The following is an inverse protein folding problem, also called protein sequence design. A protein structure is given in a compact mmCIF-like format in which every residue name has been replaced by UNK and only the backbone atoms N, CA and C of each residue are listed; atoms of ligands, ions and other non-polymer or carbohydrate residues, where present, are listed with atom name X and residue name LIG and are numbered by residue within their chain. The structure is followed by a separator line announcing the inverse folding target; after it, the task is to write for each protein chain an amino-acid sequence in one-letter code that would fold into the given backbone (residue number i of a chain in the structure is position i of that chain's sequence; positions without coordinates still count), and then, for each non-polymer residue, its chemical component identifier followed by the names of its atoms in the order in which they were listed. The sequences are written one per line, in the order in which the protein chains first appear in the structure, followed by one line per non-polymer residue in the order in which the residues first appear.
data_IF_641237160027
#
_entry.id   IF_641237160027
#
_cell.length_a   1.000
_cell.length_b   1.000
_cell.length_c   1.000
_cell.angle_alpha   90.00
_cell.angle_beta   90.00
_cell.angle_gamma   90.00
#
_symmetry.space_group_name_H-M   'P 1'
#
loop_
_entity.id
_entity.type
_entity.pdbx_description
1 polymer ?
#
# COMPACT_ATOMS: atom_id res chain seq x y z
N UNK A 1 3.19 64.68 23.73
CA UNK A 1 2.87 66.03 22.29
C UNK A 1 4.00 66.82 22.31
N UNK A 2 3.45 67.31 21.08
CA UNK A 2 3.11 67.42 20.05
C UNK A 2 3.95 66.64 18.02
N UNK A 3 3.03 66.86 17.08
CA UNK A 3 3.00 66.43 16.26
C UNK A 3 3.52 66.82 14.90
N UNK A 4 4.12 66.28 14.07
CA UNK A 4 4.21 66.79 12.39
C UNK A 4 5.01 65.45 11.84
N UNK A 5 3.81 64.59 11.44
CA UNK A 5 3.65 64.26 9.96
C UNK A 5 4.46 63.90 8.82
N UNK A 6 4.91 62.84 8.14
CA UNK A 6 4.98 62.24 6.66
C UNK A 6 5.05 60.94 6.41
N UNK A 7 3.68 60.55 5.45
CA UNK A 7 4.40 59.45 4.53
C UNK A 7 4.82 58.01 4.70
N UNK A 8 4.85 57.27 3.77
CA UNK A 8 4.81 55.87 4.38
C UNK A 8 6.40 55.64 3.21
N UNK A 9 7.15 55.13 4.18
CA UNK A 9 8.61 54.24 3.13
C UNK A 9 8.23 52.54 2.84
N UNK A 10 8.03 52.23 1.43
CA UNK A 10 8.16 51.40 0.93
C UNK A 10 9.43 50.95 0.81
N UNK A 11 9.69 49.69 1.63
CA UNK A 11 10.76 48.68 1.70
C UNK A 11 11.02 47.72 0.12
N UNK A 12 11.41 48.02 -0.96
CA UNK A 12 11.82 47.08 -1.52
C UNK A 12 13.20 46.59 -1.05
N UNK A 13 13.25 44.97 -0.80
CA UNK A 13 13.39 44.06 -1.06
C UNK A 13 13.50 42.60 -1.71
N UNK A 14 13.60 42.83 -2.70
CA UNK A 14 13.60 42.11 -3.94
C UNK A 14 15.00 41.15 -3.91
N UNK A 15 15.25 39.87 -3.56
CA UNK A 15 16.29 39.19 -4.41
C UNK A 15 16.44 37.79 -4.04
N UNK A 16 15.29 37.45 -3.11
CA UNK A 16 15.36 35.46 -2.99
C UNK A 16 14.26 34.71 -2.72
N UNK A 17 13.18 35.37 -4.03
CA UNK A 17 11.98 34.93 -4.33
C UNK A 17 11.96 34.13 -5.55
N UNK A 18 12.88 35.26 -6.37
CA UNK A 18 12.50 35.02 -8.02
C UNK A 18 13.12 33.75 -8.63
N UNK A 19 14.45 33.57 -7.32
CA UNK A 19 15.54 32.27 -7.87
C UNK A 19 14.80 30.98 -7.72
N UNK A 20 13.77 31.02 -6.99
CA UNK A 20 12.85 29.93 -6.50
C UNK A 20 11.93 29.67 -7.23
N UNK A 21 11.55 30.51 -8.18
CA UNK A 21 10.34 30.55 -9.00
C UNK A 21 10.54 30.36 -10.31
N UNK A 22 12.11 30.75 -11.05
CA UNK A 22 12.70 30.72 -11.90
C UNK A 22 12.92 28.98 -12.05
N UNK A 23 13.56 28.10 -11.09
CA UNK A 23 14.10 27.02 -10.98
C UNK A 23 12.47 26.11 -11.29
N UNK A 24 11.68 26.59 -10.60
CA UNK A 24 10.21 25.51 -11.11
C UNK A 24 9.59 26.28 -12.56
N UNK A 25 10.03 26.62 -13.34
CA UNK A 25 9.64 27.56 -14.19
C UNK A 25 10.31 26.47 -15.58
N UNK A 26 11.96 26.70 -15.34
CA UNK A 26 12.65 26.16 -16.66
C UNK A 26 12.59 24.40 -16.47
N UNK A 27 12.64 24.16 -15.47
CA UNK A 27 12.27 22.58 -15.78
C UNK A 27 10.80 21.85 -16.35
N UNK A 28 10.41 22.53 -16.79
CA UNK A 28 9.12 22.35 -17.44
C UNK A 28 9.27 22.37 -19.37
N UNK A 29 10.37 22.32 -19.71
CA UNK A 29 10.17 22.06 -20.85
C UNK A 29 12.00 21.24 -21.74
N UNK A 30 11.66 19.96 -20.93
CA UNK A 30 12.23 19.05 -22.31
C UNK A 30 11.25 18.05 -22.20
N UNK A 31 10.68 18.80 -23.74
CA UNK A 31 9.67 17.02 -24.62
C UNK A 31 10.28 15.57 -24.20
N UNK A 32 9.96 14.83 -24.25
CA UNK A 32 8.64 13.94 -25.00
C UNK A 32 7.63 14.16 -24.76
N UNK A 33 6.54 14.86 -25.62
CA UNK A 33 5.33 14.67 -25.49
C UNK A 33 4.60 12.86 -25.32
N UNK A 34 4.88 12.43 -24.07
CA UNK A 34 4.09 11.67 -23.84
C UNK A 34 2.74 12.21 -23.27
N UNK A 35 1.21 12.45 -24.00
CA UNK A 35 -0.08 12.85 -23.91
C UNK A 35 0.17 11.70 -22.46
N UNK A 36 -0.25 11.97 -21.42
CA UNK A 36 -0.95 10.91 -20.17
C UNK A 36 -2.06 12.03 -20.36
N UNK A 37 -2.99 11.53 -20.44
CA UNK A 37 -4.85 11.82 -20.51
C UNK A 37 -4.77 11.98 -18.70
N UNK A 38 -4.70 12.63 -18.25
CA UNK A 38 -4.74 13.36 -17.06
C UNK A 38 -6.65 12.83 -17.54
N UNK A 39 -7.35 12.28 -17.12
CA UNK A 39 -9.24 11.74 -16.61
C UNK A 39 -8.89 13.01 -15.75
N UNK A 40 -9.80 14.47 -16.08
CA UNK A 40 -10.01 15.15 -15.22
C UNK A 40 -11.11 14.21 -14.64
N UNK A 41 -11.21 14.48 -13.06
CA UNK A 41 -12.14 13.54 -12.84
C UNK A 41 -13.81 14.26 -12.98
N UNK A 42 -13.42 15.37 -12.51
CA UNK A 42 -14.76 16.26 -12.59
C UNK A 42 -15.19 16.27 -13.90
N UNK A 43 -14.46 16.15 -15.58
CA UNK A 43 -14.71 16.23 -16.46
C UNK A 43 -15.80 14.76 -17.11
N UNK A 44 -14.91 13.80 -16.44
CA UNK A 44 -15.20 12.02 -16.73
C UNK A 44 -16.81 12.02 -15.79
N UNK A 45 -16.74 12.26 -14.14
CA UNK A 45 -18.41 12.25 -14.12
C UNK A 45 -19.23 13.17 -14.44
N UNK A 46 -19.45 14.28 -14.95
CA UNK A 46 -19.58 14.65 -15.46
C UNK A 46 -20.07 14.27 -17.46
N UNK A 47 -19.21 13.73 -17.97
CA UNK A 47 -19.17 12.84 -18.69
C UNK A 47 -20.38 11.46 -18.50
N UNK A 48 -20.37 10.79 -18.05
CA UNK A 48 -20.80 10.09 -17.13
C UNK A 48 -22.32 10.08 -17.05
N UNK A 49 -22.68 11.06 -16.33
CA UNK A 49 -23.74 11.64 -15.43
C UNK A 49 -25.01 11.58 -16.80
N UNK A 50 -23.82 12.70 -17.70
CA UNK A 50 -24.47 13.02 -19.18
C UNK A 50 -25.11 12.14 -20.30
N UNK A 51 -24.44 10.95 -19.91
CA UNK A 51 -24.85 9.58 -20.96
C UNK A 51 -25.61 8.40 -20.40
N UNK A 52 -25.43 8.75 -18.96
CA UNK A 52 -26.86 8.02 -18.12
C UNK A 52 -27.84 8.56 -18.47
N UNK A 53 -28.14 9.71 -18.37
CA UNK A 53 -28.93 10.69 -18.54
C UNK A 53 -29.93 10.31 -19.95
N UNK A 54 -28.83 10.12 -21.31
CA UNK A 54 -29.44 9.93 -22.51
C UNK A 54 -29.81 9.00 -22.85
N UNK A 55 -28.82 7.91 -21.91
CA UNK A 55 -29.50 5.97 -21.75
C UNK A 55 -30.99 5.98 -21.53
N UNK A 56 -31.00 6.60 -20.41
CA UNK A 56 -32.80 6.88 -19.73
C UNK A 56 -33.51 7.45 -20.09
N UNK A 57 -33.46 8.01 -21.20
CA UNK A 57 -34.59 8.31 -21.58
C UNK A 57 -34.85 8.11 -23.02
N UNK A 58 -34.17 7.00 -23.42
CA UNK A 58 -33.82 5.98 -24.94
C UNK A 58 -34.77 4.78 -24.83
N UNK A 59 -35.10 4.50 -23.05
CA UNK A 59 -35.47 2.92 -22.98
C UNK A 59 -37.09 3.44 -21.85
N UNK A 60 -37.97 2.65 -22.37
CA UNK A 60 -39.19 2.40 -22.04
C UNK A 60 -39.18 1.92 -20.24
N UNK A 61 -38.89 2.15 -19.35
CA UNK A 61 -39.37 1.60 -18.00
C UNK A 61 -38.43 0.67 -17.46
N UNK A 62 -37.37 1.63 -17.36
CA UNK A 62 -36.02 1.18 -16.29
C UNK A 62 -36.12 1.49 -15.05
N UNK A 63 -36.68 0.85 -14.12
CA UNK A 63 -36.99 1.05 -12.82
C UNK A 63 -36.03 2.13 -11.74
N UNK A 64 -35.93 3.30 -12.09
CA UNK A 64 -35.57 3.96 -11.32
C UNK A 64 -34.77 3.33 -10.21
N UNK A 65 -33.67 3.26 -9.82
CA UNK A 65 -32.77 2.97 -8.65
C UNK A 65 -32.62 3.98 -8.11
N UNK A 66 -32.50 4.54 -6.97
CA UNK A 66 -32.47 6.24 -6.37
C UNK A 66 -31.28 6.42 -6.62
N UNK A 67 -31.05 7.75 -7.27
CA UNK A 67 -30.04 8.62 -7.34
C UNK A 67 -29.42 8.63 -5.30
N UNK A 68 -28.51 7.50 -5.85
CA UNK A 68 -27.42 7.44 -4.34
C UNK A 68 -27.14 9.21 -4.45
N UNK A 69 -27.64 9.62 -3.20
CA UNK A 69 -26.95 10.92 -3.14
C UNK A 69 -25.21 10.50 -3.21
N UNK A 70 -24.65 11.35 -3.22
CA UNK A 70 -22.89 11.34 -3.18
C UNK A 70 -23.09 11.84 -1.78
N UNK A 71 -22.73 11.02 -0.93
CA UNK A 71 -22.15 11.21 0.49
C UNK A 71 -20.93 11.71 0.35
N UNK A 72 -20.80 12.92 0.60
CA UNK A 72 -20.07 14.16 0.65
C UNK A 72 -18.49 13.83 1.55
N UNK A 73 -18.68 12.28 2.34
CA UNK A 73 -17.58 11.26 2.77
C UNK A 73 -17.27 10.67 1.76
N UNK A 74 -16.57 10.84 0.58
CA UNK A 74 -15.35 10.79 0.56
C UNK A 74 -14.81 10.51 1.69
N UNK A 75 -14.53 9.17 2.39
CA UNK A 75 -13.61 9.20 3.09
C UNK A 75 -12.40 9.13 3.11
N UNK A 76 -11.20 9.88 3.56
CA UNK A 76 -10.03 10.22 3.37
C UNK A 76 -9.26 8.86 3.52
N UNK A 77 -9.44 7.89 2.48
CA UNK A 77 -8.65 6.05 2.15
C UNK A 77 -7.57 6.26 2.37
N UNK A 78 -6.55 6.29 3.34
CA UNK A 78 -5.59 6.35 3.52
C UNK A 78 -4.69 4.68 1.83
N UNK A 79 -3.62 5.46 1.65
CA UNK A 79 -3.14 4.27 0.57
C UNK A 79 -3.20 3.14 1.08
N UNK A 80 -3.08 2.83 2.08
CA UNK A 80 -3.08 1.54 3.05
C UNK A 80 -4.52 0.73 3.04
N UNK A 81 -5.42 1.78 2.74
CA UNK A 81 -6.99 1.17 2.37
C UNK A 81 -7.46 1.33 0.90
N UNK A 82 -6.60 2.18 -0.01
CA UNK A 82 -6.68 1.99 -1.20
C UNK A 82 -5.95 0.56 -1.62
N UNK A 83 -4.90 -0.20 -1.37
CA UNK A 83 -4.13 -0.81 -1.82
C UNK A 83 -4.94 -2.00 -1.21
N UNK A 84 -5.82 -2.29 -0.63
CA UNK A 84 -6.68 -3.01 0.01
C UNK A 84 -7.71 -4.07 -1.83
N UNK A 85 -7.95 -2.38 -2.17
CA UNK A 85 -9.45 -2.98 -3.20
C UNK A 85 -8.70 -2.61 -4.39
N UNK A 86 -7.23 -3.28 -4.90
CA UNK A 86 -6.37 -3.11 -5.46
C UNK A 86 -7.01 -3.97 -6.82
N UNK A 87 -7.11 -3.22 -8.16
CA UNK A 87 -7.75 -4.36 -9.36
C UNK A 87 -6.52 -4.96 -9.94
N UNK A 88 -5.34 -5.54 -9.28
CA UNK A 88 -4.12 -6.33 -9.65
C UNK A 88 -4.99 -7.69 -10.16
N UNK A 89 -5.93 -8.40 -9.04
CA UNK A 89 -6.50 -9.44 -9.31
C UNK A 89 -7.24 -9.21 -10.81
N UNK A 90 -7.75 -8.46 -10.97
CA UNK A 90 -8.52 -8.96 -12.27
C UNK A 90 -7.57 -8.22 -13.75
N UNK A 91 -6.50 -7.58 -13.58
CA UNK A 91 -5.19 -7.72 -14.48
C UNK A 91 -4.78 -8.93 -14.59
N UNK A 92 -4.34 -9.65 -13.83
CA UNK A 92 -4.03 -10.97 -13.62
C UNK A 92 -4.89 -12.01 -13.80
N UNK A 93 -6.41 -12.31 -13.54
CA UNK A 93 -7.44 -12.87 -14.41
C UNK A 93 -7.72 -12.76 -15.75
N UNK A 94 -7.57 -11.71 -16.22
CA UNK A 94 -7.84 -10.80 -17.93
C UNK A 94 -6.39 -11.60 -18.43
N UNK A 95 -5.05 -11.38 -18.21
CA UNK A 95 -4.11 -11.75 -18.86
C UNK A 95 -4.57 -13.45 -18.41
N UNK A 96 -4.44 -14.51 -17.85
CA UNK A 96 -4.80 -15.39 -17.76
C UNK A 96 -5.90 -16.04 -18.32
N UNK A 97 -6.77 -15.46 -18.86
CA UNK A 97 -7.83 -16.04 -19.96
C UNK A 97 -7.39 -15.05 -21.17
N UNK A 98 -6.64 -14.30 -21.46
CA UNK A 98 -6.32 -13.83 -22.76
C UNK A 98 -7.22 -12.77 -23.38
N UNK A 99 -7.67 -12.24 -21.97
CA UNK A 99 -8.63 -10.73 -22.37
C UNK A 99 -8.09 -9.78 -21.61
N UNK A 100 -8.37 -8.49 -22.35
CA UNK A 100 -8.27 -7.18 -21.84
C UNK A 100 -8.91 -7.23 -20.83
N UNK A 101 -8.99 -6.43 -19.63
CA UNK A 101 -9.42 -5.60 -18.51
C UNK A 101 -10.07 -4.91 -18.66
N UNK A 102 -11.45 -3.99 -18.43
CA UNK A 102 -12.62 -3.01 -18.43
C UNK A 102 -12.57 -2.56 -17.21
N UNK A 103 -12.82 -1.20 -16.70
CA UNK A 103 -13.11 -1.12 -16.25
C UNK A 103 -14.65 -0.17 -16.78
N UNK A 104 -15.58 -0.66 -16.23
CA UNK A 104 -17.05 -0.07 -16.73
C UNK A 104 -17.02 1.48 -15.85
N UNK A 105 -17.19 2.33 -16.97
CA UNK A 105 -17.53 3.47 -16.64
C UNK A 105 -18.63 4.35 -16.11
N UNK A 106 -19.91 3.53 -16.00
CA UNK A 106 -21.24 3.94 -15.61
C UNK A 106 -21.20 3.53 -14.13
N UNK A 107 -19.92 2.43 -14.04
CA UNK A 107 -19.71 2.02 -12.63
C UNK A 107 -19.15 3.67 -11.40
N UNK A 108 -19.57 4.68 -11.52
CA UNK A 108 -18.82 5.80 -10.92
C UNK A 108 -17.80 5.91 -9.67
N UNK A 109 -18.76 5.05 -8.95
CA UNK A 109 -17.83 5.11 -7.64
C UNK A 109 -16.31 4.06 -8.01
N UNK A 110 -15.93 3.02 -8.86
CA UNK A 110 -15.05 2.58 -9.49
C UNK A 110 -13.83 3.42 -10.10
N UNK A 111 -14.85 3.95 -10.99
CA UNK A 111 -14.07 5.00 -11.98
C UNK A 111 -13.47 6.28 -11.00
N UNK A 112 -14.34 6.96 -10.07
CA UNK A 112 -13.43 8.08 -9.28
C UNK A 112 -12.92 7.57 -8.27
N UNK A 113 -13.42 6.47 -7.95
CA UNK A 113 -11.64 5.71 -7.06
C UNK A 113 -10.56 5.35 -7.57
N UNK A 114 -10.25 5.27 -8.91
CA UNK A 114 -8.84 4.79 -9.55
C UNK A 114 -8.63 6.03 -9.87
N UNK A 115 -9.39 6.61 -10.37
CA UNK A 115 -8.71 8.55 -10.86
C UNK A 115 -8.63 9.50 -9.83
N UNK A 116 -9.16 9.60 -8.88
CA UNK A 116 -9.12 10.30 -7.64
C UNK A 116 -7.83 9.85 -6.85
N UNK A 117 -7.98 8.46 -6.86
CA UNK A 117 -7.01 7.98 -5.41
C UNK A 117 -5.57 6.57 -5.67
N UNK A 118 -6.08 6.02 -7.16
CA UNK A 118 -4.40 5.16 -7.66
C UNK A 118 -4.04 6.01 -8.34
N UNK A 119 -4.36 6.80 -9.50
CA UNK A 119 -3.58 7.38 -10.68
C UNK A 119 -2.58 8.39 -10.08
N UNK A 120 -2.68 9.31 -9.16
CA UNK A 120 -2.15 10.01 -8.41
C UNK A 120 -0.62 9.47 -8.06
N UNK A 121 -0.97 8.50 -7.96
CA UNK A 121 -0.03 7.40 -6.90
C UNK A 121 0.67 6.69 -7.69
N UNK A 122 0.06 5.94 -8.68
CA UNK A 122 0.68 4.79 -9.61
C UNK A 122 0.24 4.98 -10.88
N UNK A 123 0.45 5.98 -11.74
CA UNK A 123 -0.17 6.74 -12.98
C UNK A 123 0.05 5.62 -14.54
N UNK A 124 1.19 4.90 -13.94
CA UNK A 124 1.34 3.84 -15.04
C UNK A 124 0.21 2.69 -15.02
N UNK A 125 -0.09 2.30 -14.05
CA UNK A 125 -1.30 1.43 -13.79
C UNK A 125 -2.93 1.96 -14.51
N UNK A 126 -3.22 2.89 -14.45
CA UNK A 126 -4.31 2.85 -15.27
C UNK A 126 -4.02 2.78 -16.79
N UNK A 127 -3.05 2.65 -17.79
CA UNK A 127 -2.91 2.69 -18.98
C UNK A 127 -3.28 1.05 -19.05
N UNK A 128 -2.95 0.35 -18.41
CA UNK A 128 -3.56 -1.19 -18.23
C UNK A 128 -5.05 -1.39 -18.57
N UNK A 129 -5.80 -0.50 -17.64
CA UNK A 129 -7.24 -0.65 -18.10
C UNK A 129 -7.80 -0.14 -19.14
N UNK A 130 -8.98 -0.61 -19.74
CA UNK A 130 -9.95 -0.03 -20.86
C UNK A 130 -10.95 0.75 -20.08
N UNK A 131 -11.58 1.58 -20.60
CA UNK A 131 -12.15 2.38 -19.79
C UNK A 131 -13.64 2.75 -21.23
N UNK A 132 -14.50 1.68 -20.80
CA UNK A 132 -15.81 1.64 -21.66
C UNK A 132 -16.88 1.18 -20.94
N UNK A 133 -18.44 1.88 -21.67
CA UNK A 133 -19.59 1.87 -21.35
C UNK A 133 -19.82 0.35 -21.36
N UNK A 134 -20.23 -0.99 -20.65
CA UNK A 134 -20.50 -2.01 -21.01
C UNK A 134 -21.75 -1.78 -21.38
N UNK A 135 -22.33 -2.91 -22.41
CA UNK A 135 -24.02 -3.07 -22.43
C UNK A 135 -24.40 -3.95 -21.81
N UNK A 136 -25.37 -3.84 -21.13
CA UNK A 136 -25.91 -4.80 -20.63
C UNK A 136 -26.61 -6.20 -21.02
N UNK A 137 -26.60 -6.27 -22.37
CA UNK A 137 -27.18 -7.59 -23.57
C UNK A 137 -25.78 -8.01 -23.70
N UNK A 138 -24.77 -7.78 -23.36
CA UNK A 138 -23.51 -8.18 -24.06
C UNK A 138 -22.47 -8.68 -22.66
N UNK A 139 -22.85 -8.91 -21.60
CA UNK A 139 -22.14 -9.07 -20.26
C UNK A 139 -22.73 -11.03 -20.13
N UNK A 140 -21.71 -11.82 -19.51
CA UNK A 140 -22.24 -12.50 -19.23
C UNK A 140 -21.34 -12.61 -17.63
N UNK A 141 -22.78 -12.71 -16.95
CA UNK A 141 -21.95 -12.79 -15.07
C UNK A 141 -21.76 -14.25 -14.73
N UNK A 142 -19.78 -14.67 -14.36
CA UNK A 142 -19.68 -15.70 -13.34
C UNK A 142 -19.82 -15.78 -11.99
N UNK A 143 -19.43 -16.34 -11.31
CA UNK A 143 -18.95 -16.44 -10.15
C UNK A 143 -17.42 -16.89 -10.03
N UNK A 144 -16.80 -15.89 -9.05
CA UNK A 144 -15.39 -16.21 -9.12
C UNK A 144 -15.12 -16.16 -7.36
N UNK A 145 -14.26 -16.88 -6.71
CA UNK A 145 -13.77 -16.77 -5.34
C UNK A 145 -15.28 -15.79 -4.48
N UNK A 146 -16.07 -16.39 -4.49
CA UNK A 146 -17.48 -16.25 -3.44
C UNK A 146 -17.17 -16.76 -1.98
N UNK A 147 -16.50 -17.90 -1.78
CA UNK A 147 -16.72 -17.55 -0.41
C UNK A 147 -15.67 -17.86 0.76
N UNK A 148 -14.95 -17.26 0.10
CA UNK A 148 -14.12 -16.65 1.31
C UNK A 148 -12.97 -15.51 0.98
N UNK A 149 -12.65 -14.95 2.10
CA UNK A 149 -11.21 -14.52 1.24
C UNK A 149 -9.66 -14.49 0.66
N UNK A 150 -9.19 -14.51 0.40
CA UNK A 150 -8.04 -14.82 0.27
C UNK A 150 -7.54 -16.08 -0.24
N UNK A 151 -8.52 -16.99 -1.08
CA UNK A 151 -8.19 -18.61 -1.64
C UNK A 151 -8.16 -18.24 -3.30
N UNK A 152 -7.20 -19.13 -3.74
CA UNK A 152 -7.01 -19.01 -5.22
C UNK A 152 -8.40 -19.98 -5.90
N UNK A 153 -8.95 -19.37 -6.76
CA UNK A 153 -10.40 -19.87 -7.55
C UNK A 153 -9.63 -19.54 -9.15
N UNK A 154 -9.28 -20.91 -9.75
CA UNK A 154 -8.58 -21.02 -10.72
C UNK A 154 -9.81 -20.22 -12.04
N UNK A 155 -8.83 -19.04 -12.52
CA UNK A 155 -9.68 -18.51 -13.60
C UNK A 155 -10.20 -19.21 -15.09
N UNK A 156 -9.05 -20.34 -15.19
CA UNK A 156 -8.95 -21.09 -16.28
C UNK A 156 -10.61 -21.67 -16.88
N UNK A 157 -11.30 -22.22 -15.83
CA UNK A 157 -12.73 -22.58 -15.61
C UNK A 157 -13.64 -21.84 -16.91
N UNK A 158 -12.99 -20.62 -16.71
CA UNK A 158 -13.71 -19.54 -17.87
C UNK A 158 -12.90 -19.70 -18.94
N UNK A 159 -11.77 -20.25 -19.15
CA UNK A 159 -10.96 -19.81 -21.17
C UNK A 159 -12.27 -19.91 -22.03
N UNK A 160 -12.92 -21.03 -21.90
CA UNK A 160 -13.93 -21.44 -23.22
C UNK A 160 -15.21 -20.56 -23.14
N UNK A 161 -15.43 -19.72 -22.50
CA UNK A 161 -16.91 -18.48 -22.57
C UNK A 161 -16.08 -17.49 -23.66
N UNK A 162 -17.13 -17.80 -24.60
CA UNK A 162 -17.00 -17.15 -26.01
C UNK A 162 -17.40 -15.57 -26.13
N UNK A 163 -18.53 -15.34 -24.66
CA UNK A 163 -18.74 -13.93 -24.84
C UNK A 163 -17.97 -12.84 -25.01
N UNK A 164 -18.32 -11.74 -25.36
CA UNK A 164 -17.84 -10.19 -25.53
C UNK A 164 -17.23 -9.72 -24.22
N UNK A 165 -18.01 -10.08 -22.79
CA UNK A 165 -17.99 -9.17 -21.87
C UNK A 165 -18.31 -10.61 -20.83
N UNK A 166 -16.87 -10.61 -19.50
CA UNK A 166 -17.23 -11.48 -18.70
C UNK A 166 -17.29 -10.68 -17.82
N UNK A 167 -18.15 -10.66 -16.56
CA UNK A 167 -18.08 -9.55 -15.70
C UNK A 167 -17.98 -10.83 -14.76
N UNK A 168 -16.93 -10.96 -13.46
CA UNK A 168 -16.56 -11.87 -12.45
C UNK A 168 -16.87 -11.24 -11.19
N UNK A 169 -18.42 -11.70 -10.70
CA UNK A 169 -18.71 -11.75 -9.38
C UNK A 169 -17.81 -12.38 -8.69
N UNK A 170 -17.59 -11.89 -7.16
CA UNK A 170 -16.52 -12.35 -6.57
C UNK A 170 -15.95 -11.30 -5.30
N UNK A 171 -15.12 -12.12 -4.39
CA UNK A 171 -14.58 -11.25 -3.04
C UNK A 171 -13.29 -11.34 -3.13
N UNK A 172 -12.94 -9.98 -3.11
CA UNK A 172 -11.10 -9.35 -2.95
C UNK A 172 -9.88 -9.35 -4.00
N UNK A 173 -10.05 -10.94 -4.40
CA UNK A 173 -9.21 -11.12 -5.24
C UNK A 173 -7.96 -11.44 -4.67
N UNK A 174 -7.39 -11.32 -3.95
CA UNK A 174 -6.05 -11.45 -2.95
C UNK A 174 -5.39 -12.23 -3.36
N UNK A 175 -5.45 -13.55 -3.84
CA UNK A 175 -4.57 -14.41 -4.05
C UNK A 175 -3.76 -13.64 -5.07
N UNK A 176 -1.88 -14.13 -4.30
CA UNK A 176 -0.79 -13.46 -5.83
C UNK A 176 -0.81 -14.92 -7.00
N UNK A 177 -1.83 -15.57 -6.69
CA UNK A 177 -1.64 -16.96 -7.89
C UNK A 177 -2.35 -15.77 -9.14
N UNK A 178 -3.31 -15.38 -9.03
CA UNK A 178 -4.15 -14.50 -9.90
C UNK A 178 -3.00 -13.91 -10.96
N UNK A 179 -1.85 -12.99 -9.99
CA UNK A 179 -1.10 -12.08 -10.86
C UNK A 179 0.32 -12.27 -10.67
N UNK A 180 0.93 -13.18 -10.38
CA UNK A 180 1.94 -13.72 -10.09
C UNK A 180 3.03 -13.34 -11.05
N UNK A 181 2.39 -14.11 -12.32
CA UNK A 181 3.02 -14.51 -13.89
C UNK A 181 3.28 -12.45 -14.38
N UNK A 182 2.71 -11.54 -13.20
CA UNK A 182 2.89 -10.36 -14.25
C UNK A 182 3.74 -9.12 -12.99
N UNK A 183 4.37 -10.33 -11.93
CA UNK A 183 5.39 -9.63 -11.05
C UNK A 183 6.41 -8.75 -11.66
N UNK A 184 7.02 -8.61 -12.75
CA UNK A 184 7.42 -7.59 -13.53
C UNK A 184 7.05 -6.35 -13.61
N UNK A 185 5.47 -6.69 -14.30
CA UNK A 185 5.15 -5.57 -14.80
C UNK A 185 4.16 -4.96 -13.62
N UNK A 186 3.98 -5.31 -13.03
CA UNK A 186 3.27 -4.79 -11.91
C UNK A 186 4.19 -3.89 -10.92
N UNK A 187 5.62 -4.42 -10.68
CA UNK A 187 6.39 -3.83 -10.05
C UNK A 187 6.79 -2.37 -10.93
N UNK A 188 6.53 -2.36 -12.01
CA UNK A 188 6.59 -1.25 -13.11
C UNK A 188 5.58 -0.12 -12.58
N UNK A 189 4.35 -0.60 -12.60
CA UNK A 189 3.19 0.08 -12.94
C UNK A 189 2.73 0.44 -11.39
N UNK A 190 3.24 0.02 -10.31
CA UNK A 190 3.18 0.34 -9.07
C UNK A 190 4.64 0.74 -8.18
N UNK A 191 5.29 1.40 -9.41
CA UNK A 191 6.77 1.83 -8.95
C UNK A 191 5.87 3.77 -8.19
N UNK A 192 6.42 3.67 -7.14
CA UNK A 192 6.59 5.20 -6.51
C UNK A 192 7.19 6.24 -7.16
N UNK A 193 6.53 8.09 -7.35
CA UNK A 193 7.17 8.72 -7.93
C UNK A 193 8.76 9.37 -7.69
N UNK A 194 8.99 9.64 -8.68
CA UNK A 194 10.66 10.26 -8.29
C UNK A 194 10.13 11.37 -7.05
N UNK A 195 9.46 12.17 -6.57
CA UNK A 195 9.06 12.84 -5.67
C UNK A 195 9.31 12.28 -4.35
N UNK A 196 8.54 11.12 -4.46
CA UNK A 196 8.68 9.95 -3.26
C UNK A 196 9.48 9.21 -3.00
N UNK A 197 10.19 9.20 -4.11
CA UNK A 197 11.33 7.92 -4.41
C UNK A 197 13.29 9.46 -3.28
N UNK A 198 12.88 10.22 -4.00
CA UNK A 198 13.39 11.78 -3.44
C UNK A 198 13.39 11.35 -1.78
N UNK A 199 12.04 11.82 -1.15
CA UNK A 199 11.63 12.16 -0.39
C UNK A 199 12.20 10.94 0.76
N UNK A 200 11.89 9.50 0.07
CA UNK A 200 12.60 8.37 1.01
C UNK A 200 14.13 8.22 1.54
N UNK A 201 14.89 8.68 0.12
CA UNK A 201 16.20 8.90 0.27
C UNK A 201 16.89 9.95 1.06
N UNK A 202 16.12 10.80 1.42
CA UNK A 202 16.41 12.10 2.12
C UNK A 202 15.75 11.42 3.87
N UNK A 203 14.78 10.62 4.02
CA UNK A 203 15.13 10.26 5.56
C UNK A 203 15.26 9.14 5.64
N UNK A 204 16.74 8.46 4.58
CA UNK A 204 17.74 7.49 4.81
C UNK A 204 18.82 8.45 5.52
N UNK A 205 19.64 8.57 7.17
CA UNK A 205 20.62 9.14 7.34
C UNK A 205 21.63 8.41 6.25
N UNK A 206 22.51 9.19 6.03
CA UNK A 206 24.04 9.16 4.92
C UNK A 206 24.83 7.87 6.10
N UNK A 207 25.05 8.38 7.18
CA UNK A 207 25.50 7.32 8.12
C UNK A 207 24.85 5.94 8.40
N UNK A 208 23.82 5.69 7.80
CA UNK A 208 23.24 4.42 8.08
C UNK A 208 22.97 3.55 6.61
N UNK A 209 23.87 4.35 5.47
CA UNK A 209 23.06 3.60 4.29
C UNK A 209 23.85 2.98 3.94
N UNK A 210 25.27 2.62 4.40
CA UNK A 210 25.82 1.29 4.13
C UNK A 210 25.13 0.01 4.70
N UNK A 211 24.40 0.01 5.74
CA UNK A 211 23.80 -1.35 6.49
C UNK A 211 22.94 -2.04 5.89
N UNK A 212 22.89 -3.16 6.30
CA UNK A 212 21.83 -4.40 6.05
C UNK A 212 20.62 -3.94 6.62
N UNK A 213 19.14 -3.04 6.01
CA UNK A 213 18.48 -2.66 6.40
C UNK A 213 17.36 -3.49 6.86
N UNK A 214 16.59 -4.16 7.51
CA UNK A 214 15.60 -4.86 8.17
C UNK A 214 14.11 -3.81 8.59
N UNK A 215 13.18 -4.05 7.68
CA UNK A 215 11.53 -3.15 7.44
C UNK A 215 10.55 -3.77 8.58
N UNK A 216 10.68 -4.26 9.59
CA UNK A 216 9.45 -4.15 10.27
C UNK A 216 8.06 -3.42 9.83
N UNK A 217 7.28 -3.95 9.27
CA UNK A 217 5.44 -3.58 9.16
C UNK A 217 5.05 -3.25 9.91
N UNK A 218 4.54 -2.61 10.98
CA UNK A 218 3.24 -2.47 11.98
C UNK A 218 2.50 -1.45 11.09
N UNK A 219 1.43 -2.75 11.93
CA UNK A 219 -0.32 -2.20 11.40
C UNK A 219 -1.46 -2.50 12.23
N UNK A 220 -1.35 -0.91 13.25
CA UNK A 220 -2.67 -1.24 14.13
C UNK A 220 -3.91 -0.49 13.83
N UNK A 221 -3.58 0.69 14.20
CA UNK A 221 -5.24 2.00 13.65
C UNK A 221 -6.42 0.86 13.52
N UNK A 222 -6.96 1.02 12.82
CA UNK A 222 -8.31 0.12 12.55
C UNK A 222 -8.57 -0.84 13.07
N UNK A 223 -7.40 -1.39 12.93
CA UNK A 223 -7.16 -3.38 12.98
C UNK A 223 -7.22 -3.44 14.98
N UNK A 224 -6.95 -2.47 15.76
CA UNK A 224 -7.67 -2.43 17.05
C UNK A 224 -8.93 -1.74 17.21
N UNK A 225 -10.31 -1.76 16.31
CA UNK A 225 -10.98 -1.34 16.47
C UNK A 225 -12.84 -2.36 15.70
N UNK A 226 -11.98 -2.63 14.79
CA UNK A 226 -12.45 -3.67 13.42
C UNK A 226 -12.89 -4.76 13.91
N UNK A 227 -12.56 -5.43 15.26
CA UNK A 227 -12.81 -7.24 15.47
C UNK A 227 -12.60 -7.86 15.09
N UNK A 228 -12.26 -7.65 13.39
CA UNK A 228 -11.74 -8.76 12.59
C UNK A 228 -10.02 -9.51 12.60
N UNK A 229 -9.60 -8.40 12.48
CA UNK A 229 -7.91 -8.35 12.04
C UNK A 229 -7.11 -7.93 13.54
N UNK A 230 -6.27 -8.83 13.78
CA UNK A 230 -5.03 -8.63 14.93
C UNK A 230 -4.36 -7.65 14.75
N UNK A 231 -4.25 -6.63 15.22
CA UNK A 231 -2.89 -5.22 15.22
C UNK A 231 -1.80 -6.20 15.55
N UNK A 232 -0.81 -5.22 14.95
CA UNK A 232 0.66 -5.72 14.95
C UNK A 232 0.87 -5.63 16.71
N UNK A 233 1.54 -7.18 16.99
CA UNK A 233 1.26 -7.62 18.63
C UNK A 233 2.94 -7.00 18.67
N UNK A 234 3.54 -6.70 20.33
CA UNK A 234 4.67 -5.73 20.62
C UNK A 234 5.61 -7.04 20.70
N UNK A 235 5.19 -7.72 21.67
CA UNK A 235 6.27 -8.91 21.73
C UNK A 235 6.34 -9.86 20.65
N UNK A 236 5.69 -10.09 19.65
CA UNK A 236 6.02 -10.81 18.43
C UNK A 236 7.17 -9.68 17.70
N UNK A 237 6.57 -8.23 17.53
CA UNK A 237 7.04 -7.43 16.34
C UNK A 237 8.71 -7.41 16.97
N UNK A 238 8.77 -7.16 18.45
CA UNK A 238 9.68 -7.16 19.45
C UNK A 238 11.43 -8.45 18.56
N UNK A 239 10.56 -9.21 19.53
CA UNK A 239 11.28 -10.49 19.40
C UNK A 239 11.24 -11.12 17.79
N UNK A 240 10.66 -10.74 16.85
CA UNK A 240 10.60 -11.13 15.46
C UNK A 240 11.79 -10.27 15.06
N UNK A 241 12.14 -8.65 14.98
CA UNK A 241 13.22 -8.42 14.95
C UNK A 241 14.23 -8.13 15.35
N UNK A 242 14.26 -8.89 16.82
CA UNK A 242 15.69 -8.94 17.61
C UNK A 242 16.14 -10.70 16.71
N UNK A 243 15.54 -11.55 16.71
CA UNK A 243 15.46 -12.60 15.90
C UNK A 243 16.63 -12.39 14.64
N UNK A 244 15.46 -11.58 13.75
CA UNK A 244 16.33 -11.18 12.42
C UNK A 244 17.44 -10.72 12.44
N UNK A 245 17.48 -9.50 13.26
CA UNK A 245 18.95 -8.78 13.20
C UNK A 245 20.18 -9.60 14.03
N UNK A 246 19.81 -10.59 14.90
CA UNK A 246 20.82 -11.94 15.18
C UNK A 246 21.20 -12.73 14.10
N UNK A 247 20.04 -13.02 13.73
CA UNK A 247 20.39 -14.25 12.18
C UNK A 247 21.19 -12.81 10.89
N UNK A 248 20.94 -12.04 10.61
CA UNK A 248 21.91 -10.92 9.79
C UNK A 248 23.24 -10.72 10.29
N UNK A 249 23.47 -11.07 11.60
CA UNK A 249 24.30 -10.55 11.92
C UNK A 249 25.46 -11.11 11.43
N UNK A 250 25.47 -12.36 11.34
CA UNK A 250 26.48 -13.29 10.99
C UNK A 250 26.78 -13.31 9.48
N UNK A 251 26.11 -12.66 9.22
CA UNK A 251 26.71 -12.19 7.71
C UNK A 251 27.06 -10.46 7.52
N UNK A 252 26.65 -9.69 8.02
CA UNK A 252 26.27 -8.19 8.26
C UNK A 252 26.92 -7.66 9.21
N UNK A 253 27.93 -6.66 9.37
CA UNK A 253 29.01 -5.96 10.47
C UNK A 253 27.32 -5.07 10.76
N UNK A 254 26.71 -4.34 9.83
CA UNK A 254 25.86 -3.03 10.46
C UNK A 254 24.80 -3.43 10.23
N UNK A 255 23.60 -3.50 11.01
CA UNK A 255 22.26 -3.91 10.87
C UNK A 255 21.67 -2.69 11.28
N UNK A 256 20.65 -2.08 10.35
CA UNK A 256 19.58 -0.69 11.10
C UNK A 256 17.75 -1.47 10.37
N UNK A 257 17.35 -1.40 11.74
CA UNK A 257 15.55 -1.22 11.55
C UNK A 257 15.05 -0.20 11.07
N UNK A 258 14.32 -0.22 9.84
CA UNK A 258 13.80 1.12 9.80
C UNK A 258 12.09 0.31 9.92
N UNK A 259 11.48 0.93 10.79
CA UNK A 259 10.10 0.91 11.19
C UNK A 259 9.33 1.31 10.36
N UNK A 260 8.75 0.70 9.33
CA UNK A 260 7.46 1.37 8.70
C UNK A 260 5.73 1.30 9.03
N UNK A 261 4.46 1.54 9.10
CA UNK A 261 3.56 1.72 9.06
C UNK A 261 3.08 2.86 9.94
N UNK A 262 2.07 2.72 10.73
CA UNK A 262 0.87 3.83 10.65
C UNK A 262 0.56 4.17 12.55
N UNK A 263 1.37 3.47 13.29
CA UNK A 263 1.63 3.76 14.29
C UNK A 263 2.80 4.36 15.03
N UNK A 264 3.44 5.05 14.96
CA UNK A 264 4.52 5.70 15.69
C UNK A 264 4.65 5.86 16.69
N UNK A 265 3.81 6.06 17.36
CA UNK A 265 3.70 6.53 19.11
C UNK A 265 4.37 4.85 19.32
N UNK A 266 3.78 3.58 19.05
CA UNK A 266 3.56 2.32 19.32
C UNK A 266 5.34 1.89 18.80
N UNK A 267 5.35 2.30 17.34
CA UNK A 267 7.55 1.89 17.22
C UNK A 267 8.04 2.29 18.22
N UNK A 268 8.01 4.10 18.54
CA UNK A 268 9.07 4.65 19.19
C UNK A 268 9.12 3.99 20.36
N UNK A 269 8.02 3.48 21.27
CA UNK A 269 7.54 2.45 22.68
C UNK A 269 8.53 1.61 22.17
N UNK A 270 8.23 1.03 21.01
CA UNK A 270 8.54 -0.92 21.33
C UNK A 270 10.40 -0.72 21.09
N UNK A 271 10.76 0.52 20.25
CA UNK A 271 12.28 0.53 20.30
C UNK A 271 13.35 1.54 21.15
N UNK A 272 12.37 1.96 21.88
CA UNK A 272 12.92 3.17 22.91
C UNK A 272 14.18 3.16 23.17
N UNK A 273 14.84 1.85 24.05
CA UNK A 273 15.96 1.05 24.30
C UNK A 273 17.25 1.53 23.02
N UNK A 274 16.86 1.44 21.66
CA UNK A 274 17.82 1.84 20.47
C UNK A 274 17.52 3.05 20.00
N UNK A 275 16.84 3.48 20.64
CA UNK A 275 16.71 5.40 20.05
C UNK A 275 17.71 5.67 21.29
N UNK A 276 19.17 6.57 20.38
CA UNK A 276 20.67 6.90 21.09
C UNK A 276 19.95 8.11 21.87
N UNK A 277 19.35 8.08 22.49
CA UNK A 277 19.42 9.38 23.81
C UNK A 277 18.83 9.17 25.28
N UNK A 278 19.23 9.17 26.12
CA UNK A 278 19.13 8.51 27.63
C UNK A 278 17.95 9.79 27.89
N UNK A 279 17.98 10.71 27.74
CA UNK A 279 17.67 12.18 28.07
C UNK A 279 15.76 12.22 27.64
N UNK A 280 15.55 11.77 26.64
CA UNK A 280 14.44 11.41 26.88
C UNK A 280 13.56 10.70 27.25
N UNK A 281 12.47 11.27 28.36
CA UNK A 281 11.41 10.71 29.00
C UNK A 281 11.30 9.71 28.61
N UNK A 282 11.63 8.28 29.73
CA UNK A 282 11.22 6.76 29.60
C UNK A 282 9.64 6.70 29.34
N UNK A 283 9.14 6.42 28.52
CA UNK A 283 7.74 6.35 28.16
C UNK A 283 7.40 4.82 29.13
N UNK A 284 6.57 5.02 29.80
CA UNK A 284 5.80 3.69 29.90
C UNK A 284 5.08 2.83 29.36
N UNK A 285 5.89 1.82 29.22
CA UNK A 285 5.44 0.29 28.84
C UNK A 285 3.57 0.16 28.14
N UNK A 286 2.63 1.18 27.54
CA UNK A 286 1.37 0.06 28.11
C UNK A 286 0.70 -1.31 26.93
N UNK A 287 1.84 -1.93 26.42
CA UNK A 287 1.77 -2.80 25.86
C UNK A 287 2.05 -4.07 26.66
N UNK A 288 2.68 -4.16 28.05
CA UNK A 288 2.97 -5.07 28.48
C UNK A 288 4.14 -5.95 27.70
N UNK A 289 5.22 -5.70 27.30
CA UNK A 289 5.77 -6.24 26.83
C UNK A 289 7.40 -6.29 27.27
N UNK A 290 8.11 -7.26 27.11
CA UNK A 290 9.45 -7.04 27.56
C UNK A 290 10.81 -7.22 26.41
N UNK A 291 11.54 -6.42 26.87
CA UNK A 291 12.85 -6.53 25.52
C UNK A 291 13.44 -7.75 26.33
N UNK A 292 14.34 -8.71 25.09
CA UNK A 292 14.35 -9.77 25.42
C UNK A 292 16.00 -9.84 26.22
N UNK A 293 16.61 -10.29 26.87
CA UNK A 293 17.56 -10.46 27.76
C UNK A 293 18.86 -10.27 26.89
N UNK A 294 18.75 -11.20 25.57
CA UNK A 294 19.73 -10.89 24.47
C UNK A 294 20.01 -10.48 23.05
N UNK A 295 18.80 -9.10 23.45
CA UNK A 295 18.76 -8.06 22.50
C UNK A 295 19.76 -7.64 21.64
N UNK A 296 20.10 -7.86 20.02
CA UNK A 296 20.77 -7.54 19.59
C UNK A 296 21.73 -5.82 19.26
N UNK A 297 22.34 -5.53 19.28
CA UNK A 297 22.72 -4.12 18.35
C UNK A 297 22.41 -4.09 17.41
N UNK A 298 21.34 -2.86 17.19
CA UNK A 298 21.37 -2.48 15.61
C UNK A 298 20.54 -0.77 15.63
N UNK A 299 21.06 -0.23 14.43
CA UNK A 299 20.28 1.12 14.74
C UNK A 299 19.00 0.79 14.39
N UNK A 300 18.24 2.17 14.97
CA UNK A 300 16.63 2.02 14.84
C UNK A 300 16.45 3.53 13.94
N UNK A 301 15.67 3.56 12.87
CA UNK A 301 15.23 4.39 12.39
C UNK A 301 13.69 4.12 12.38
N UNK A 302 12.76 5.04 13.23
CA UNK A 302 11.62 5.76 13.63
C UNK A 302 11.30 7.28 12.99
N UNK A 303 10.72 7.38 12.47
CA UNK A 303 9.81 8.93 12.00
C UNK A 303 8.54 9.45 11.49
N UNK A 304 7.92 9.90 11.79
CA UNK A 304 6.82 10.93 11.95
C UNK A 304 6.65 11.17 10.52
N UNK A 305 7.56 11.08 9.94
CA UNK A 305 7.30 11.42 8.12
C UNK A 305 7.17 10.53 7.40
N UNK A 306 7.45 8.83 7.87
CA UNK A 306 6.85 7.87 7.22
C UNK A 306 5.24 7.98 6.62
N UNK A 307 5.15 8.28 6.11
CA UNK A 307 3.68 8.20 4.81
C UNK A 307 3.74 6.56 4.58
N UNK A 308 2.34 6.10 4.20
CA UNK A 308 2.32 5.00 3.29
C UNK A 308 2.98 4.94 2.34
N UNK A 309 2.55 6.39 1.17
CA UNK A 309 3.43 6.89 -0.14
C UNK A 309 5.11 6.23 0.17
N UNK A 310 5.69 6.68 1.67
CA UNK A 310 7.16 6.65 1.29
C UNK A 310 7.51 5.87 2.02
N UNK A 311 7.07 4.60 2.95
CA UNK A 311 7.02 3.55 3.41
C UNK A 311 7.02 2.62 2.04
N UNK A 312 6.43 2.25 1.12
CA UNK A 312 6.71 1.91 -0.21
C UNK A 312 7.81 2.26 -0.94
N UNK A 313 8.05 3.85 -1.51
CA UNK A 313 9.29 4.40 -1.93
C UNK A 313 10.71 3.67 -0.75
N UNK A 314 10.60 3.50 0.47
CA UNK A 314 11.90 3.14 0.89
C UNK A 314 11.98 1.63 0.95
N UNK A 315 10.69 1.16 1.10
CA UNK A 315 10.89 -0.37 1.12
C UNK A 315 11.68 -0.87 -0.30
N UNK A 316 11.18 0.20 -1.53
CA UNK A 316 11.45 -0.75 -3.10
C UNK A 316 12.95 -0.60 -2.90
N UNK A 317 13.45 0.39 -2.42
CA UNK A 317 15.10 1.33 -2.28
C UNK A 317 16.16 1.08 -1.19
N UNK A 318 15.58 0.78 -0.25
CA UNK A 318 16.26 0.18 0.81
C UNK A 318 15.74 -0.99 1.37
N UNK A 319 15.16 -1.44 1.57
CA UNK A 319 15.05 -2.47 2.43
C UNK A 319 15.23 -3.95 1.94
N UNK A 320 16.26 -4.30 2.34
CA UNK A 320 17.25 -5.88 2.36
C UNK A 320 15.86 -6.88 2.64
N UNK A 321 15.61 -6.88 4.12
CA UNK A 321 14.23 -7.33 4.62
C UNK A 321 12.96 -6.97 5.11
N UNK A 322 12.21 -7.58 4.70
CA UNK A 322 10.82 -7.26 5.32
C UNK A 322 10.15 -7.50 6.11
N UNK A 323 9.54 -7.35 7.17
CA UNK A 323 8.79 -8.07 8.07
C UNK A 323 7.12 -7.82 8.13
N UNK A 324 6.54 -8.76 8.22
CA UNK A 324 4.62 -8.17 8.10
C UNK A 324 4.58 -8.83 9.48
N UNK A 325 4.11 -7.77 10.63
CA UNK A 325 4.03 -8.29 11.73
C UNK A 325 2.61 -8.25 12.03
N UNK A 326 1.96 -7.71 11.68
CA UNK A 326 0.11 -8.10 11.26
C UNK A 326 -0.36 -8.89 10.03
N UNK A 327 -0.39 -10.18 10.37
CA UNK A 327 -0.61 -11.06 9.11
C UNK A 327 -1.52 -10.84 7.95
N UNK A 328 -2.88 -10.62 8.51
CA UNK A 328 -3.90 -9.97 7.35
C UNK A 328 -3.68 -8.47 6.93
N UNK A 329 -2.25 -7.79 7.27
CA UNK A 329 -2.26 -6.47 6.45
C UNK A 329 -1.94 -6.47 5.19
N UNK A 330 -2.60 -6.30 4.56
CA UNK A 330 -3.27 -5.92 2.92
C UNK A 330 -1.93 -4.83 2.18
N UNK A 331 -1.47 -4.24 3.39
CA UNK A 331 -0.60 -3.28 2.82
C UNK A 331 0.67 -3.47 3.27
N UNK A 332 0.87 -4.00 4.13
CA UNK A 332 2.05 -4.61 4.46
C UNK A 332 2.53 -5.76 3.92
N UNK A 333 1.67 -6.68 3.10
CA UNK A 333 1.53 -7.32 1.66
C UNK A 333 2.27 -7.00 0.88
N UNK A 334 1.51 -5.58 0.23
CA UNK A 334 1.65 -5.38 -0.81
C UNK A 334 3.14 -4.34 -0.59
N UNK A 335 3.84 -4.20 0.31
CA UNK A 335 5.28 -3.32 0.85
C UNK A 335 5.87 -4.40 0.70
N UNK A 336 5.66 -5.67 1.10
CA UNK A 336 6.90 -6.23 0.46
C UNK A 336 7.09 -6.93 -0.38
N UNK A 337 5.77 -7.36 -1.18
CA UNK A 337 5.84 -7.11 -2.62
C UNK A 337 6.16 -6.62 -3.63
N UNK A 338 6.30 -5.50 -3.04
CA UNK A 338 7.08 -4.06 -4.09
C UNK A 338 8.29 -3.68 -3.71
N UNK A 339 8.55 -4.24 -2.74
CA UNK A 339 10.47 -4.26 -1.66
C UNK A 339 11.38 -4.39 -3.07
N UNK A 340 12.58 -3.95 -2.87
CA UNK A 340 13.80 -4.48 -3.07
C UNK A 340 13.13 -5.80 -3.87
N UNK A 341 14.09 -5.95 -5.44
CA UNK A 341 13.72 -7.63 -5.95
C UNK A 341 14.86 -7.96 -5.32
N UNK A 342 15.79 -8.23 -4.15
CA UNK A 342 16.78 -9.35 -3.67
C UNK A 342 15.94 -9.11 -1.99
N UNK A 343 15.15 -8.83 -1.73
CA UNK A 343 14.53 -8.57 -0.41
C UNK A 343 14.00 -10.12 -0.06
N UNK A 344 14.48 -10.01 0.85
CA UNK A 344 14.41 -11.59 1.73
C UNK A 344 12.42 -10.98 2.41
N UNK A 345 11.57 -11.47 2.42
CA UNK A 345 10.49 -11.32 2.99
C UNK A 345 9.61 -12.25 4.30
N UNK A 346 9.79 -11.65 5.16
CA UNK A 346 9.02 -12.61 6.55
C UNK A 346 7.89 -12.21 6.72
N UNK A 347 7.33 -12.87 7.72
CA UNK A 347 5.14 -12.61 7.97
C UNK A 347 5.00 -13.59 9.16
N UNK A 348 4.50 -12.70 10.03
CA UNK A 348 3.75 -13.72 11.19
C UNK A 348 2.81 -14.81 10.60
N UNK A 349 2.57 -15.98 11.62
CA UNK A 349 2.15 -17.36 11.27
C UNK A 349 0.70 -16.39 11.77
N UNK A 350 -0.60 -16.38 10.91
CA UNK A 350 -1.71 -15.97 11.20
C UNK A 350 -2.58 -17.09 12.16
N UNK A 351 -1.91 -18.34 12.19
CA UNK A 351 -2.39 -19.25 13.37
C UNK A 351 -2.37 -19.08 14.45
N UNK A 352 -0.83 -18.43 14.93
CA UNK A 352 -0.67 -17.88 16.37
C UNK A 352 -0.98 -16.93 16.58
N UNK A 353 -2.33 -16.20 15.57
CA UNK A 353 -3.19 -14.81 16.25
C UNK A 353 -4.32 -15.17 16.71
N UNK A 354 -5.37 -14.24 17.09
CA UNK A 354 -6.66 -13.88 17.21
C UNK A 354 -7.11 -13.37 15.79
N UNK A 355 -6.81 -13.33 14.97
CA UNK A 355 -6.61 -12.63 13.62
C UNK A 355 -8.15 -13.88 13.12
N UNK A 356 -9.39 -13.23 12.75
CA UNK A 356 -10.29 -14.10 12.00
C UNK A 356 -10.36 -14.37 11.18
N UNK A 357 -9.64 -13.39 10.14
CA UNK A 357 -9.37 -14.31 8.90
C UNK A 357 -8.20 -15.28 8.54
N UNK A 358 -7.66 -15.46 9.83
CA UNK A 358 -7.06 -16.80 9.60
C UNK A 358 -8.23 -18.18 8.87
N UNK A 359 -9.58 -17.40 9.42
CA UNK A 359 -10.61 -18.97 9.15
C UNK A 359 -11.31 -19.12 7.46
N UNK A 360 -10.71 -17.51 6.88
CA UNK A 360 -11.07 -17.32 5.38
C UNK A 360 -9.92 -17.74 4.41
N UNK A 361 -8.42 -17.40 4.81
CA UNK A 361 -7.39 -17.72 4.30
C UNK A 361 -6.89 -18.61 4.15
N UNK A 362 -6.28 -19.11 2.87
CA UNK A 362 -5.31 -20.06 2.94
C UNK A 362 -3.96 -19.52 2.58
N UNK A 363 -2.81 -19.88 3.42
CA UNK A 363 -1.68 -19.02 3.59
C UNK A 363 -0.79 -19.62 1.97
N UNK A 364 -1.34 -20.30 1.75
CA UNK A 364 -0.34 -21.21 0.33
C UNK A 364 -1.37 -20.39 -1.27
N UNK A 365 -2.04 -19.78 -0.99
CA UNK A 365 -3.10 -18.59 -1.83
C UNK A 365 -2.43 -17.39 -1.39
N UNK A 366 -2.16 -17.22 -0.25
CA UNK A 366 -2.15 -15.64 0.08
C UNK A 366 -0.87 -15.21 -0.31
N UNK A 367 0.13 -15.99 0.11
CA UNK A 367 1.83 -15.64 0.29
C UNK A 367 2.36 -16.02 -0.83
N UNK A 368 3.38 -15.31 -1.41
CA UNK A 368 4.25 -16.12 -2.18
C UNK A 368 5.07 -17.13 -1.76
N UNK A 369 5.32 -18.24 -2.49
CA UNK A 369 6.14 -19.20 -1.83
C UNK A 369 7.63 -19.01 -1.33
N UNK A 370 8.14 -18.11 -2.09
CA UNK A 370 9.56 -17.73 -1.49
C UNK A 370 9.38 -16.90 -0.24
N UNK A 371 8.50 -16.58 0.61
CA UNK A 371 8.08 -15.75 1.76
C UNK A 371 8.18 -16.57 2.61
N UNK A 372 9.02 -16.17 3.68
CA UNK A 372 9.07 -17.41 5.24
C UNK A 372 8.41 -16.41 5.89
N UNK A 373 7.81 -17.77 6.45
CA UNK A 373 6.91 -17.76 8.39
C UNK A 373 7.75 -17.68 9.31
N UNK A 374 7.39 -16.85 10.50
CA UNK A 374 7.71 -17.14 11.74
C UNK A 374 6.71 -17.24 12.37
N UNK A 375 6.86 -18.23 13.18
CA UNK A 375 5.92 -18.64 14.20
C UNK A 375 6.68 -17.97 15.94
N UNK A 376 5.96 -17.94 16.84
CA UNK A 376 6.18 -17.48 18.30
C UNK A 376 6.17 -18.67 18.98
N UNK A 377 6.93 -19.36 19.91
CA UNK A 377 6.40 -20.21 20.84
C UNK A 377 6.27 -19.45 22.53
N UNK A 378 5.26 -20.49 23.00
CA UNK A 378 4.82 -20.24 24.44
C UNK A 378 5.86 -19.32 25.64
N UNK A 379 7.09 -19.61 24.85
CA UNK A 379 8.46 -18.99 25.47
C UNK A 379 8.68 -17.71 25.52
N UNK A 380 8.38 -17.35 24.04
CA UNK A 380 8.26 -16.07 23.75
C UNK A 380 9.51 -16.15 22.25
N UNK A 381 9.91 -17.19 21.99
CA UNK A 381 11.34 -17.35 21.20
C UNK A 381 10.30 -17.14 19.62
N UNK A 382 11.07 -16.73 18.81
CA UNK A 382 10.91 -17.04 17.34
C UNK A 382 11.29 -18.13 16.83
N UNK A 383 10.51 -19.05 15.79
CA UNK A 383 11.11 -19.85 14.87
C UNK A 383 10.68 -19.60 13.92
N UNK A 384 11.44 -20.31 12.77
CA UNK A 384 10.97 -20.35 10.75
C UNK A 384 9.95 -21.34 10.50
N UNK A 385 8.92 -21.46 10.30
CA UNK A 385 7.91 -22.27 10.25
C UNK A 385 7.98 -23.33 8.62
N UNK A 386 8.03 -24.22 8.27
CA UNK A 386 8.22 -24.73 7.62
C UNK A 386 9.72 -25.28 7.13
N UNK A 387 10.59 -24.94 7.73
CA UNK A 387 11.94 -25.47 7.15
C UNK A 387 11.75 -26.64 8.41
N UNK A 388 11.67 -27.71 8.31
CA UNK A 388 11.84 -29.15 8.97
C UNK A 388 13.55 -29.08 9.01
N UNK A 389 14.21 -29.52 10.17
CA UNK A 389 15.56 -29.45 10.44
C UNK A 389 16.04 -30.46 9.43
#
# INVERSE_FOLDING_TARGET
MPSSSSFPQKIVVSCIIFSVLLNFYQYHHKSQINVSCILDAENFENFTKAQFEKLSQNKKAVTMVPIVQCDNNITNRTLQLRLYAFPIGGLGISSTLNRKAVINALESKYATTFVKSIQPIFPDLLDQFTFKILPSNSTTVKKLNHAACCKFDDPQKYGNVTDDHLYLHGNYFQSYKYFHHLRPMIREWLKPTDLASSLANMLFPQALRNSFVICPHIRRGDFKTDGVHEPSDATFTRAATDFLANFYHKSHKEITVAVLGNDQQFAYILYQDKLGNPSRLTISNPYNFTVPSGSPDYSVLVSPSFTPELDLAFSRSFCDVTLITAPSSTFGWWLSYLAKPSAITYYRDINGTRDKVATEMNEFDFNPTGWTKLGMSENGSINIMGVTP
#
